data_IF_423021170484
#
_entry.id   IF_423021170484
#
_cell.length_a   1.000
_cell.length_b   1.000
_cell.length_c   1.000
_cell.angle_alpha   90.00
_cell.angle_beta   90.00
_cell.angle_gamma   90.00
#
_symmetry.space_group_name_H-M   'P 1'
#
loop_
_entity.id
_entity.type
_entity.pdbx_description
1 polymer ?
#
# COMPACT_ATOMS: atom_id res chain seq x y z
N UNK A 1 24.88 -26.21 -5.38
CA UNK A 1 23.65 -26.85 -4.72
C UNK A 1 22.58 -25.57 -4.71
N UNK A 2 21.60 -25.52 -5.50
CA UNK A 2 20.65 -24.67 -5.94
C UNK A 2 19.56 -24.31 -4.44
N UNK A 3 19.78 -23.21 -3.90
CA UNK A 3 18.56 -22.62 -2.50
C UNK A 3 17.17 -22.79 -2.57
N UNK A 4 16.76 -23.89 -2.43
CA UNK A 4 15.37 -24.31 -2.64
C UNK A 4 14.30 -23.30 -1.49
N UNK A 5 13.67 -22.13 -1.90
CA UNK A 5 12.78 -21.38 -1.02
C UNK A 5 11.54 -21.75 -0.93
N UNK A 6 11.49 -22.23 0.81
CA UNK A 6 10.37 -22.52 1.31
C UNK A 6 9.27 -21.60 2.13
N UNK A 7 9.45 -20.15 1.77
CA UNK A 7 9.10 -19.22 2.97
C UNK A 7 8.41 -17.74 1.76
N UNK A 8 7.20 -18.38 1.58
CA UNK A 8 6.55 -17.32 0.95
C UNK A 8 5.49 -16.85 1.63
N UNK A 9 5.35 -17.14 2.91
CA UNK A 9 4.89 -15.94 3.92
C UNK A 9 5.78 -15.09 4.64
N UNK A 10 6.95 -15.03 4.71
CA UNK A 10 7.82 -13.89 4.99
C UNK A 10 8.06 -12.71 3.86
N UNK A 11 8.31 -13.48 2.48
CA UNK A 11 8.31 -12.55 1.32
C UNK A 11 8.31 -13.21 0.27
N UNK A 12 7.56 -12.74 -1.02
CA UNK A 12 7.24 -13.49 -2.21
C UNK A 12 8.38 -12.79 -3.47
N UNK A 13 9.16 -13.77 -4.26
CA UNK A 13 9.98 -13.35 -5.15
C UNK A 13 9.05 -12.53 -5.80
N UNK A 14 9.10 -10.78 -6.06
CA UNK A 14 8.89 -10.45 -7.33
C UNK A 14 8.98 -11.12 -8.82
N UNK A 15 7.73 -10.83 -9.48
CA UNK A 15 7.60 -11.36 -10.71
C UNK A 15 8.42 -10.33 -11.95
N UNK A 16 8.84 -10.99 -12.99
CA UNK A 16 10.08 -10.01 -13.79
C UNK A 16 8.72 -9.40 -14.49
N UNK A 17 8.25 -9.13 -14.64
CA UNK A 17 6.75 -8.75 -15.45
C UNK A 17 6.51 -7.12 -14.15
N UNK A 18 6.65 -7.32 -13.15
CA UNK A 18 6.32 -6.50 -11.95
C UNK A 18 8.36 -5.57 -11.93
N UNK A 19 9.45 -6.32 -11.67
CA UNK A 19 10.24 -5.45 -12.07
C UNK A 19 10.29 -4.74 -13.42
N UNK A 20 9.88 -5.25 -14.34
CA UNK A 20 9.98 -4.27 -15.77
C UNK A 20 9.61 -2.91 -15.34
N UNK A 21 8.11 -3.67 -15.16
CA UNK A 21 6.85 -2.30 -15.12
C UNK A 21 7.82 -0.94 -13.91
N UNK A 22 8.09 -1.95 -12.97
CA UNK A 22 8.78 -0.69 -11.83
C UNK A 22 9.87 -0.12 -12.76
N UNK A 23 10.61 -0.64 -13.01
CA UNK A 23 11.87 -0.03 -13.90
C UNK A 23 11.36 1.12 -15.07
N UNK A 24 10.52 0.59 -15.93
CA UNK A 24 10.21 1.43 -16.46
C UNK A 24 9.89 2.63 -16.55
N UNK A 25 8.98 2.53 -15.04
CA UNK A 25 7.33 3.96 -14.79
C UNK A 25 8.94 4.80 -13.66
N UNK A 26 9.91 4.02 -13.65
CA UNK A 26 11.12 4.56 -12.72
C UNK A 26 11.70 5.27 -13.94
N UNK A 27 12.27 5.23 -14.81
CA UNK A 27 12.66 5.95 -16.26
C UNK A 27 12.11 6.55 -16.96
N UNK A 28 10.48 6.36 -17.11
CA UNK A 28 10.24 7.58 -17.98
C UNK A 28 9.26 8.28 -17.01
N UNK A 29 8.75 8.08 -16.29
CA UNK A 29 7.83 8.64 -15.34
C UNK A 29 8.02 9.55 -14.03
N UNK A 30 9.21 10.49 -13.94
CA UNK A 30 9.81 11.04 -12.83
C UNK A 30 9.02 12.39 -12.62
N UNK A 31 7.97 12.64 -13.15
CA UNK A 31 7.41 14.08 -13.30
C UNK A 31 6.39 13.89 -11.81
N UNK A 32 6.53 15.16 -11.35
CA UNK A 32 5.17 15.57 -10.02
C UNK A 32 4.35 15.16 -10.36
N UNK A 33 2.89 14.20 -9.57
CA UNK A 33 2.03 14.19 -9.88
C UNK A 33 1.04 15.19 -9.39
N UNK A 34 1.41 16.21 -8.65
CA UNK A 34 1.04 17.50 -8.19
C UNK A 34 0.65 18.46 -9.19
N UNK A 35 2.13 18.50 -10.06
CA UNK A 35 2.49 19.39 -11.35
C UNK A 35 1.02 19.29 -12.00
N UNK A 36 0.82 20.69 -12.70
CA UNK A 36 0.09 21.01 -13.48
C UNK A 36 0.46 20.75 -15.49
N UNK A 37 1.81 20.65 -15.18
CA UNK A 37 2.40 20.54 -16.71
C UNK A 37 2.54 18.83 -17.40
N UNK A 38 2.48 18.55 -19.07
CA UNK A 38 2.11 17.61 -19.04
C UNK A 38 3.14 16.20 -18.74
N UNK A 39 4.19 16.08 -17.97
CA UNK A 39 4.58 14.98 -17.07
C UNK A 39 4.04 14.90 -15.88
N UNK A 40 3.75 16.12 -15.28
CA UNK A 40 2.71 15.99 -14.17
C UNK A 40 1.47 15.26 -13.83
N UNK A 41 0.76 15.13 -15.24
CA UNK A 41 -0.46 15.01 -15.78
C UNK A 41 -0.59 13.34 -15.80
N UNK A 42 1.25 12.94 -16.12
CA UNK A 42 1.51 11.85 -16.98
C UNK A 42 1.43 10.54 -15.83
N UNK A 43 2.23 11.50 -14.46
CA UNK A 43 2.53 10.49 -13.82
C UNK A 43 1.09 10.22 -12.81
N UNK A 44 0.36 11.06 -12.66
CA UNK A 44 -1.14 11.32 -11.68
C UNK A 44 -1.51 10.43 -13.00
N UNK A 45 -2.09 10.13 -14.21
CA UNK A 45 -2.95 9.54 -14.54
C UNK A 45 -2.45 7.96 -14.33
N UNK A 46 -1.41 7.60 -14.36
CA UNK A 46 -0.45 6.33 -13.77
C UNK A 46 -0.97 5.61 -11.99
N UNK A 47 -0.94 7.11 -11.68
CA UNK A 47 -1.64 6.31 -9.77
C UNK A 47 -2.83 6.43 -10.44
N UNK A 48 -3.81 7.14 -10.87
CA UNK A 48 -5.29 7.16 -10.89
C UNK A 48 -5.41 5.82 -11.72
N UNK A 49 -5.10 5.56 -12.44
CA UNK A 49 -5.16 4.18 -13.46
C UNK A 49 -5.10 2.95 -12.25
N UNK A 50 -4.02 3.00 -11.89
CA UNK A 50 -3.58 1.61 -10.72
C UNK A 50 -4.71 1.93 -10.01
N UNK A 51 -5.02 2.84 -9.48
CA UNK A 51 -5.97 2.88 -8.37
C UNK A 51 -6.98 2.05 -8.75
N UNK A 52 -7.63 2.35 -9.89
CA UNK A 52 -8.66 2.01 -10.36
C UNK A 52 -8.98 0.51 -10.72
N UNK A 53 -7.73 -0.10 -11.11
CA UNK A 53 -7.50 -1.42 -11.03
C UNK A 53 -7.23 -2.08 -10.26
N UNK A 54 -6.70 -1.60 -9.02
CA UNK A 54 -6.42 -2.19 -7.77
C UNK A 54 -8.26 -2.47 -6.91
N UNK A 55 -9.06 -1.22 -7.25
CA UNK A 55 -10.44 -1.13 -6.60
C UNK A 55 -11.51 -1.94 -7.34
N UNK A 56 -10.98 -2.23 -8.68
CA UNK A 56 -11.65 -3.44 -9.19
C UNK A 56 -11.59 -4.60 -8.96
N UNK A 57 -10.53 -5.16 -8.53
CA UNK A 57 -10.25 -6.62 -8.26
C UNK A 57 -10.78 -6.54 -6.74
N UNK A 58 -10.47 -5.74 -6.27
CA UNK A 58 -11.19 -5.93 -4.62
C UNK A 58 -12.20 -5.28 -4.38
N UNK A 59 -13.39 -5.35 -5.23
CA UNK A 59 -14.81 -4.92 -5.67
C UNK A 59 -15.32 -3.96 -5.14
N UNK A 60 -14.18 -2.53 -4.39
CA UNK A 60 -14.14 -1.48 -4.27
C UNK A 60 -14.69 0.06 -5.25
N UNK A 61 -14.73 1.36 -4.43
CA UNK A 61 -14.95 2.06 -5.41
C UNK A 61 -13.44 2.84 -4.85
N UNK A 62 -13.07 3.16 -6.42
CA UNK A 62 -11.21 3.98 -6.66
C UNK A 62 -11.22 4.85 -5.18
N UNK A 63 -12.42 5.65 -5.35
CA UNK A 63 -12.43 6.77 -3.84
C UNK A 63 -11.75 5.59 -2.48
N UNK A 64 -11.94 4.58 -2.09
CA UNK A 64 -11.96 3.48 -1.01
C UNK A 64 -10.55 3.50 -0.82
N UNK A 65 -9.44 3.20 -2.28
CA UNK A 65 -8.16 3.21 -2.08
C UNK A 65 -7.26 4.39 -1.80
N UNK A 66 -6.18 3.75 -0.46
CA UNK A 66 -5.59 4.62 -0.22
C UNK A 66 -3.89 4.01 -0.53
N UNK A 67 -3.07 4.31 -0.72
CA UNK A 67 -1.74 3.91 -1.11
C UNK A 67 -0.79 4.34 -0.10
N UNK A 68 -0.39 3.52 0.83
CA UNK A 68 0.84 3.70 1.77
C UNK A 68 2.01 3.06 1.19
N UNK A 69 3.09 3.32 2.12
CA UNK A 69 4.39 2.35 1.90
C UNK A 69 4.22 0.98 2.20
N UNK A 70 3.28 0.51 2.99
CA UNK A 70 3.27 -0.83 3.22
C UNK A 70 2.07 -1.12 4.24
N UNK A 71 2.01 -2.00 4.90
CA UNK A 71 1.36 -2.92 5.79
C UNK A 71 1.23 -2.27 7.50
N UNK A 72 2.42 -1.93 7.52
CA UNK A 72 2.57 -1.25 8.72
C UNK A 72 1.71 0.40 9.03
N UNK A 73 2.48 0.93 7.72
CA UNK A 73 1.53 2.01 7.65
C UNK A 73 0.58 2.19 7.97
N UNK A 74 -0.54 1.18 7.20
CA UNK A 74 -1.76 1.27 6.51
C UNK A 74 -2.40 0.72 8.38
N UNK A 75 -1.91 -0.33 8.95
CA UNK A 75 -2.40 -0.69 10.04
C UNK A 75 -2.55 0.30 11.31
N UNK A 76 -1.44 1.32 11.34
CA UNK A 76 -1.33 2.12 12.27
C UNK A 76 -1.95 3.84 11.93
N UNK A 77 -2.65 3.54 10.58
CA UNK A 77 -3.25 4.95 9.79
C UNK A 77 -4.67 4.79 10.33
N UNK A 78 -5.26 3.56 9.96
CA UNK A 78 -5.82 2.88 10.36
C UNK A 78 -6.79 3.30 12.64
N UNK A 79 -5.59 2.40 12.81
CA UNK A 79 -5.60 2.77 14.38
C UNK A 79 -5.68 4.17 14.72
N UNK A 80 -4.41 4.89 14.48
CA UNK A 80 -4.49 6.33 14.84
C UNK A 80 -5.80 7.04 14.59
N UNK A 81 -6.07 6.81 13.26
CA UNK A 81 -7.47 7.14 12.51
C UNK A 81 -8.48 7.21 13.76
N UNK A 82 -9.03 6.27 14.13
CA UNK A 82 -9.94 5.48 15.19
C UNK A 82 -9.99 6.49 16.23
N UNK A 83 -8.97 6.11 16.84
CA UNK A 83 -8.73 6.86 18.35
C UNK A 83 -8.72 8.08 18.55
N UNK A 84 -7.84 9.12 17.36
CA UNK A 84 -7.78 10.27 17.72
C UNK A 84 -8.41 11.10 16.81
N UNK A 85 -8.88 10.19 15.55
CA UNK A 85 -9.65 11.31 14.32
C UNK A 85 -11.00 11.20 14.70
N UNK A 86 -11.46 9.70 15.37
CA UNK A 86 -13.09 9.41 15.77
C UNK A 86 -13.45 9.20 17.48
N UNK A 87 -12.25 9.53 17.95
CA UNK A 87 -12.52 9.60 19.61
C UNK A 87 -12.92 8.24 19.93
N UNK A 88 -12.46 6.79 18.98
CA UNK A 88 -12.64 5.85 19.20
C UNK A 88 -12.18 4.77 20.50
N UNK A 89 -12.69 5.10 21.91
CA UNK A 89 -12.30 4.48 23.42
C UNK A 89 -11.67 2.93 23.28
N UNK A 90 -13.09 1.76 22.84
CA UNK A 90 -12.95 0.48 22.98
C UNK A 90 -12.17 -0.13 21.56
N UNK A 91 -11.08 -0.87 21.28
CA UNK A 91 -10.94 -1.78 19.99
C UNK A 91 -10.73 -2.90 20.14
N UNK A 92 -11.95 -3.94 19.34
CA UNK A 92 -11.67 -5.28 20.12
C UNK A 92 -10.81 -5.82 18.90
N UNK A 93 -9.68 -6.61 19.40
CA UNK A 93 -8.31 -7.08 18.39
C UNK A 93 -8.82 -8.89 18.72
N UNK A 94 -7.86 -9.66 18.01
CA UNK A 94 -7.39 -11.09 18.13
C UNK A 94 -6.09 -11.51 19.23
N UNK A 95 -5.68 -12.44 19.42
CA UNK A 95 -4.15 -12.30 20.18
C UNK A 95 -3.67 -12.66 18.93
N UNK A 96 -4.12 -13.32 17.73
CA UNK A 96 -3.04 -14.07 16.86
C UNK A 96 -3.04 -12.91 15.68
N UNK A 97 -3.03 -11.34 15.74
CA UNK A 97 -3.00 -10.73 15.01
C UNK A 97 -1.63 -10.47 14.70
N UNK A 98 -0.87 -9.61 13.66
CA UNK A 98 0.47 -9.56 13.38
C UNK A 98 0.86 -8.72 14.70
N UNK A 99 2.56 -8.63 14.53
CA UNK A 99 2.79 -7.67 16.03
C UNK A 99 2.76 -6.32 15.39
N UNK A 100 3.13 -5.84 14.34
CA UNK A 100 2.40 -4.21 13.93
C UNK A 100 1.33 -3.68 14.32
N UNK A 101 0.41 -4.56 14.88
CA UNK A 101 -1.30 -4.33 14.88
C UNK A 101 -0.95 -3.63 16.75
N UNK A 102 -0.21 -4.46 17.06
CA UNK A 102 0.26 -4.43 18.48
C UNK A 102 0.88 -3.17 19.11
N UNK A 103 2.02 -2.47 18.05
CA UNK A 103 3.01 -1.71 18.54
C UNK A 103 2.34 0.02 19.22
N UNK A 104 1.28 -0.01 18.67
CA UNK A 104 0.91 1.51 19.58
C UNK A 104 0.18 1.69 20.66
N UNK A 105 -0.06 0.20 21.25
CA UNK A 105 -1.17 -0.04 22.47
C UNK A 105 -0.39 -0.12 23.97
N UNK A 106 0.68 -0.15 23.84
CA UNK A 106 1.88 0.64 24.57
C UNK A 106 2.18 1.59 25.11
N UNK A 107 1.25 2.84 25.72
CA UNK A 107 1.12 3.80 26.22
C UNK A 107 0.18 4.22 27.13
#
# INVERSE_FOLDING_TARGET
>A
MDSIYLDNAATTPVLEEVVNIMTQTLSASFGNPSSIHSQGRTAKSIIENTRKSIAKELGAQPKEIIFTSGGTEGDNMILQGAVYGLGIETIITSKIEHQLFFMQSKT
#
